data_IF_940796131337
#
_entry.id   IF_940796131337
#
_cell.length_a   1.000
_cell.length_b   1.000
_cell.length_c   1.000
_cell.angle_alpha   90.00
_cell.angle_beta   90.00
_cell.angle_gamma   90.00
#
_symmetry.space_group_name_H-M   'P 1'
#
loop_
_entity.id
_entity.type
_entity.pdbx_description
1 polymer ?
#
# COMPACT_ATOMS: atom_id res chain seq x y z
N UNK A 1 30.15 34.87 23.57
CA UNK A 1 29.68 34.14 24.18
C UNK A 1 29.18 32.85 24.29
N UNK A 2 29.15 31.55 24.00
CA UNK A 2 28.38 30.12 23.34
C UNK A 2 28.28 29.55 24.61
N UNK A 3 26.69 29.40 24.96
CA UNK A 3 26.16 28.16 25.50
C UNK A 3 25.89 27.34 24.55
N UNK A 4 26.75 26.60 24.08
CA UNK A 4 26.08 25.27 23.43
C UNK A 4 25.57 24.24 24.25
N UNK A 5 24.40 24.40 24.67
CA UNK A 5 24.12 23.09 25.38
C UNK A 5 23.83 21.37 24.46
N UNK A 6 25.22 21.28 24.44
CA UNK A 6 25.64 19.90 23.95
C UNK A 6 24.77 18.72 25.45
N UNK A 7 23.55 18.32 24.86
CA UNK A 7 22.80 16.80 26.10
C UNK A 7 23.86 16.08 25.55
N UNK A 8 24.82 15.80 25.81
CA UNK A 8 25.11 14.54 25.64
C UNK A 8 24.70 12.94 26.08
N UNK A 9 23.68 12.90 25.30
CA UNK A 9 23.26 11.67 26.14
C UNK A 9 24.57 10.33 25.97
N UNK A 10 24.25 10.11 27.72
CA UNK A 10 25.06 8.90 28.80
C UNK A 10 25.09 7.37 27.40
N UNK A 11 25.84 7.23 26.67
CA UNK A 11 25.54 5.82 26.14
C UNK A 11 24.92 4.31 26.93
N UNK A 12 24.75 4.61 28.30
CA UNK A 12 23.96 3.47 28.56
C UNK A 12 22.87 4.03 28.71
N UNK A 13 22.12 5.42 28.59
CA UNK A 13 20.55 5.58 28.21
C UNK A 13 20.01 5.56 27.29
N UNK A 14 21.24 5.74 26.27
CA UNK A 14 21.05 5.40 24.80
C UNK A 14 20.68 3.56 24.20
N UNK A 15 21.99 3.05 25.09
CA UNK A 15 21.30 1.57 24.86
C UNK A 15 19.91 1.32 25.84
N UNK A 16 19.62 1.53 26.80
CA UNK A 16 18.16 1.29 27.87
C UNK A 16 16.92 1.77 26.48
N UNK A 17 17.36 3.22 26.26
CA UNK A 17 16.24 3.16 24.94
C UNK A 17 15.73 2.68 24.26
N UNK A 18 17.18 1.82 23.05
CA UNK A 18 16.69 0.83 22.51
C UNK A 18 16.41 -0.58 22.67
N UNK A 19 16.34 -0.53 23.88
CA UNK A 19 16.08 -2.25 24.10
C UNK A 19 14.38 -1.90 24.65
N UNK A 20 14.32 -0.78 24.61
CA UNK A 20 13.10 -0.57 25.96
C UNK A 20 12.20 -0.51 24.01
N UNK A 21 12.47 0.13 23.41
CA UNK A 21 12.11 0.46 21.57
C UNK A 21 11.84 -1.16 21.16
N UNK A 22 12.98 -2.01 21.48
CA UNK A 22 12.65 -3.32 20.91
C UNK A 22 11.58 -4.13 21.54
N UNK A 23 11.85 -3.98 22.86
CA UNK A 23 10.70 -5.17 23.98
C UNK A 23 9.23 -4.34 23.07
N UNK A 24 8.89 -3.43 22.91
CA UNK A 24 7.83 -2.69 22.74
C UNK A 24 7.35 -3.26 21.05
N UNK A 25 8.44 -3.10 20.09
CA UNK A 25 8.30 -3.68 18.73
C UNK A 25 8.03 -4.95 19.04
N UNK A 26 8.31 -5.91 19.48
CA UNK A 26 8.36 -7.50 19.42
C UNK A 26 6.91 -7.87 20.25
N UNK A 27 6.62 -6.79 21.17
CA UNK A 27 5.40 -7.09 21.71
C UNK A 27 4.25 -6.35 20.99
N UNK A 28 4.55 -5.55 19.69
CA UNK A 28 3.47 -5.03 18.92
C UNK A 28 3.94 -6.38 17.82
N UNK A 29 4.55 -6.99 17.01
CA UNK A 29 4.68 -7.78 16.33
C UNK A 29 4.07 -8.94 16.48
N UNK A 30 4.30 -9.44 17.82
CA UNK A 30 3.20 -10.66 18.59
C UNK A 30 1.54 -10.45 18.63
N UNK A 31 1.61 -9.36 19.35
CA UNK A 31 -0.26 -8.66 19.05
C UNK A 31 -0.45 -8.57 17.56
N UNK A 32 0.30 -8.18 16.78
CA UNK A 32 -0.38 -8.02 15.09
C UNK A 32 -0.02 -9.39 14.54
N UNK A 33 0.40 -10.36 14.99
CA UNK A 33 0.65 -11.56 14.40
C UNK A 33 -0.73 -12.44 14.91
N UNK A 34 -0.74 -12.26 16.30
CA UNK A 34 -2.30 -12.85 16.49
C UNK A 34 -3.99 -12.01 16.17
N UNK A 35 -3.36 -10.82 16.41
CA UNK A 35 -5.08 -10.13 15.46
C UNK A 35 -5.01 -11.05 13.96
N UNK A 36 -3.48 -10.95 13.39
CA UNK A 36 -3.84 -10.90 11.94
C UNK A 36 -4.26 -12.72 11.80
N UNK A 37 -3.94 -13.63 12.70
CA UNK A 37 -4.33 -14.63 12.81
C UNK A 37 -6.10 -15.07 13.05
N UNK A 38 -6.16 -13.81 14.30
CA UNK A 38 -8.18 -13.80 14.69
C UNK A 38 -8.49 -13.47 13.70
N UNK A 39 -8.16 -12.67 12.99
CA UNK A 39 -9.28 -11.85 11.94
C UNK A 39 -8.66 -13.00 10.60
N UNK A 40 -8.25 -13.14 10.28
CA UNK A 40 -8.54 -14.51 9.51
C UNK A 40 -9.72 -15.41 9.73
N UNK A 41 -9.67 -15.86 10.83
CA UNK A 41 -10.46 -17.03 11.61
C UNK A 41 -11.98 -16.13 11.28
N UNK A 42 -11.71 -15.37 12.16
CA UNK A 42 -13.13 -14.66 11.66
C UNK A 42 -13.81 -14.61 10.97
N UNK A 43 -13.31 -13.56 9.32
CA UNK A 43 -13.53 -13.34 8.36
C UNK A 43 -13.46 -15.24 7.36
N UNK A 44 -13.00 -16.20 8.14
CA UNK A 44 -13.47 -17.36 7.25
C UNK A 44 -14.87 -17.90 7.79
N UNK A 45 -14.94 -17.92 9.10
CA UNK A 45 -16.41 -18.03 9.97
C UNK A 45 -17.49 -17.47 9.09
N UNK A 46 -16.97 -15.95 9.18
CA UNK A 46 -18.16 -15.12 8.55
C UNK A 46 -18.35 -15.28 7.40
N UNK A 47 -17.38 -15.56 6.36
CA UNK A 47 -17.94 -16.16 4.89
C UNK A 47 -18.64 -17.66 4.82
N UNK A 48 -17.97 -18.14 5.98
CA UNK A 48 -18.96 -19.75 5.75
C UNK A 48 -20.34 -19.19 6.25
N UNK A 49 -21.07 -18.30 7.52
CA UNK A 49 -21.82 -17.88 7.75
C UNK A 49 -22.95 -17.47 6.02
N UNK A 50 -22.62 -16.25 5.49
CA UNK A 50 -23.25 -15.86 4.05
C UNK A 50 -22.92 -16.88 3.20
N UNK A 51 -22.18 -18.25 2.98
CA UNK A 51 -22.62 -18.86 1.92
C UNK A 51 -23.20 -20.36 2.21
N UNK A 52 -23.69 -20.57 3.70
CA UNK A 52 -24.87 -21.09 4.06
C UNK A 52 -25.58 -20.52 4.17
N UNK A 53 -25.98 -19.59 3.85
CA UNK A 53 -27.67 -18.91 3.79
C UNK A 53 -28.21 -19.03 2.51
N UNK A 54 -29.37 -19.29 2.76
CA UNK A 54 -30.17 -19.57 1.22
C UNK A 54 -30.48 -18.36 0.09
N UNK A 55 -30.83 -17.39 0.91
CA UNK A 55 -31.07 -15.68 0.55
C UNK A 55 -29.83 -15.51 -0.19
N UNK A 56 -28.58 -15.02 0.61
CA UNK A 56 -27.19 -14.49 0.26
C UNK A 56 -27.07 -15.69 -0.78
N UNK A 57 -27.10 -17.22 -1.16
CA UNK A 57 -26.53 -17.68 -2.40
C UNK A 57 -27.60 -17.38 -3.33
N UNK A 58 -28.75 -17.46 -3.03
CA UNK A 58 -29.92 -17.11 -4.42
C UNK A 58 -29.48 -15.63 -5.06
N UNK A 59 -29.30 -14.39 -3.69
CA UNK A 59 -28.86 -12.92 -4.88
C UNK A 59 -27.59 -13.31 -4.90
N UNK A 60 -26.48 -14.13 -4.72
CA UNK A 60 -25.55 -13.97 -5.02
C UNK A 60 -25.56 -14.68 -6.55
N UNK A 61 -26.32 -15.75 -7.03
CA UNK A 61 -26.18 -16.38 -8.06
C UNK A 61 -26.43 -15.18 -9.39
N UNK A 62 -27.82 -14.60 -8.96
CA UNK A 62 -28.30 -13.47 -9.59
C UNK A 62 -27.02 -12.47 -9.57
N UNK A 63 -26.66 -12.08 -8.80
CA UNK A 63 -25.35 -11.05 -8.98
C UNK A 63 -24.18 -11.85 -10.06
N UNK A 64 -23.82 -12.93 -9.60
CA UNK A 64 -23.01 -13.96 -10.80
C UNK A 64 -23.61 -13.64 -12.17
N UNK A 65 -24.84 -14.23 -12.61
CA UNK A 65 -26.07 -13.62 -13.82
C UNK A 65 -25.79 -12.30 -14.44
N UNK A 66 -25.81 -11.59 -13.64
CA UNK A 66 -26.06 -9.84 -14.08
C UNK A 66 -24.60 -9.48 -14.23
N UNK A 67 -23.48 -9.79 -13.58
CA UNK A 67 -22.01 -9.76 -13.68
C UNK A 67 -21.42 -10.71 -14.93
N UNK A 68 -22.12 -11.41 -15.52
CA UNK A 68 -21.75 -12.34 -16.83
C UNK A 68 -22.08 -11.87 -18.20
N UNK A 69 -22.97 -11.28 -17.80
CA UNK A 69 -24.27 -10.12 -18.95
C UNK A 69 -23.25 -8.87 -18.94
N UNK A 70 -23.15 -8.41 -17.96
CA UNK A 70 -22.30 -6.72 -18.18
C UNK A 70 -21.22 -7.01 -18.46
N UNK A 71 -20.52 -8.23 -18.40
CA UNK A 71 -19.00 -8.30 -19.17
C UNK A 71 -19.39 -8.63 -20.61
N UNK A 72 -20.23 -9.50 -21.28
CA UNK A 72 -20.55 -9.66 -22.18
C UNK A 72 -20.75 -8.13 -23.10
N UNK A 73 -22.06 -7.62 -22.84
CA UNK A 73 -22.20 -6.50 -23.35
C UNK A 73 -20.84 -5.18 -23.69
N UNK A 74 -20.05 -5.11 -22.06
CA UNK A 74 -18.66 -4.81 -22.42
C UNK A 74 -17.96 -5.34 -23.90
N UNK A 75 -17.85 -6.54 -23.43
CA UNK A 75 -16.66 -7.12 -24.72
C UNK A 75 -17.65 -6.88 -26.02
N UNK A 76 -18.78 -7.16 -26.10
CA UNK A 76 -19.45 -6.33 -27.48
C UNK A 76 -19.16 -4.95 -27.70
N UNK A 77 -19.03 -4.27 -26.67
CA UNK A 77 -19.12 -2.14 -27.06
C UNK A 77 -17.77 -2.19 -27.04
N UNK A 78 -16.41 -3.20 -26.87
CA UNK A 78 -14.68 -3.09 -27.36
C UNK A 78 -15.03 -3.56 -28.95
N UNK A 79 -15.96 -4.62 -29.00
CA UNK A 79 -15.36 -4.72 -30.94
C UNK A 79 -15.83 -3.51 -31.50
N UNK A 80 -16.60 -2.48 -30.92
CA UNK A 80 -16.42 -1.01 -31.94
C UNK A 80 -15.21 -0.77 -32.02
N UNK A 81 -14.70 -0.43 -33.16
CA UNK A 81 -13.49 -0.16 -33.47
C UNK A 81 -12.88 1.02 -32.90
N UNK A 82 -13.77 2.16 -32.27
CA UNK A 82 -13.71 3.51 -31.99
C UNK A 82 -13.14 2.84 -30.27
N UNK A 83 -14.52 2.50 -30.16
CA UNK A 83 -14.05 1.69 -28.18
C UNK A 83 -12.97 1.30 -27.81
N UNK A 84 -12.34 0.33 -28.78
CA UNK A 84 -11.03 -0.67 -28.50
C UNK A 84 -10.07 0.30 -28.91
N UNK A 85 -9.97 1.26 -29.54
CA UNK A 85 -8.76 2.34 -29.55
C UNK A 85 -8.73 2.78 -28.30
N UNK A 86 -9.83 3.26 -27.67
CA UNK A 86 -10.26 3.53 -26.55
C UNK A 86 -9.53 2.80 -25.42
N UNK A 87 -9.39 2.19 -25.28
CA UNK A 87 -9.17 0.73 -24.39
C UNK A 87 -8.34 0.62 -24.32
N UNK A 88 -7.26 0.31 -25.59
CA UNK A 88 -6.27 0.11 -25.59
C UNK A 88 -5.06 1.74 -25.16
N UNK A 89 -5.58 2.71 -25.39
CA UNK A 89 -4.79 3.84 -25.06
C UNK A 89 -5.24 4.02 -23.66
N UNK A 90 -6.10 3.63 -23.31
CA UNK A 90 -6.32 3.60 -21.38
C UNK A 90 -5.41 2.70 -20.93
N UNK A 91 -5.09 1.65 -21.75
CA UNK A 91 -4.15 0.40 -20.86
C UNK A 91 -2.81 1.13 -21.62
N UNK A 92 -2.58 1.96 -22.18
CA UNK A 92 -1.41 2.64 -22.06
C UNK A 92 -0.91 3.53 -21.14
N UNK A 93 -1.95 4.39 -21.02
CA UNK A 93 -1.97 5.43 -20.27
C UNK A 93 -1.66 4.91 -19.28
N UNK A 94 -2.39 3.54 -18.59
CA UNK A 94 -2.62 3.13 -17.55
C UNK A 94 -0.71 2.52 -16.76
N UNK A 95 -0.87 1.68 -17.98
CA UNK A 95 1.32 1.20 -17.75
C UNK A 95 1.87 2.22 -17.38
N UNK A 96 2.15 3.46 -18.35
CA UNK A 96 2.93 4.27 -18.64
C UNK A 96 2.68 5.56 -16.87
N UNK A 97 1.65 5.22 -16.80
CA UNK A 97 1.53 5.80 -15.26
C UNK A 97 2.41 5.47 -14.25
N UNK A 98 2.37 3.83 -14.10
CA UNK A 98 2.73 2.87 -13.02
C UNK A 98 4.20 2.58 -13.36
N UNK A 99 4.52 2.56 -14.40
CA UNK A 99 6.22 2.58 -14.81
C UNK A 99 6.87 4.31 -14.61
N UNK A 100 6.14 5.15 -14.99
CA UNK A 100 6.88 6.61 -14.44
C UNK A 100 6.61 6.83 -12.61
N UNK A 101 5.74 6.23 -12.13
CA UNK A 101 5.20 6.13 -10.65
C UNK A 101 6.67 5.49 -9.82
N UNK A 102 7.03 4.99 -10.60
CA UNK A 102 7.99 3.58 -10.18
C UNK A 102 9.94 4.34 -10.52
N UNK A 103 9.58 4.70 -11.62
CA UNK A 103 10.74 5.60 -12.10
C UNK A 103 10.91 6.96 -10.94
N UNK A 104 9.77 7.19 -10.88
CA UNK A 104 9.88 8.68 -9.78
C UNK A 104 10.36 8.11 -8.36
N UNK A 105 9.85 7.09 -8.05
CA UNK A 105 9.92 6.56 -6.76
C UNK A 105 11.21 6.25 -6.39
N UNK A 106 12.36 5.46 -7.27
CA UNK A 106 13.59 5.69 -7.76
C UNK A 106 14.54 6.80 -7.48
N UNK A 107 13.99 7.48 -8.34
CA UNK A 107 14.82 9.11 -8.53
C UNK A 107 14.47 9.73 -7.11
N UNK A 108 13.46 9.88 -6.53
CA UNK A 108 13.10 10.52 -5.52
C UNK A 108 14.11 10.06 -3.99
N UNK A 109 14.37 8.32 -4.08
CA UNK A 109 14.62 7.71 -3.43
C UNK A 109 16.49 8.13 -3.38
N UNK A 110 17.19 8.33 -4.53
CA UNK A 110 18.60 8.45 -5.09
C UNK A 110 18.88 9.94 -4.85
N UNK A 111 17.35 10.62 -4.74
CA UNK A 111 17.74 12.24 -4.48
C UNK A 111 17.91 12.05 -2.86
N UNK A 112 17.34 11.88 -2.49
CA UNK A 112 17.46 11.82 -0.73
C UNK A 112 18.80 11.28 -0.25
N UNK A 113 18.91 9.87 -0.86
CA UNK A 113 20.28 9.41 -0.61
C UNK A 113 21.35 10.14 -0.78
N UNK A 114 21.74 10.80 -1.53
CA UNK A 114 22.80 11.78 -2.02
C UNK A 114 22.49 13.34 -1.27
N UNK A 115 21.34 13.94 -1.37
CA UNK A 115 21.17 14.74 -1.03
C UNK A 115 20.46 15.11 0.60
N UNK A 116 19.94 14.09 1.10
CA UNK A 116 19.29 14.59 2.48
C UNK A 116 17.94 15.16 2.68
N UNK A 117 18.00 15.97 1.47
CA UNK A 117 16.80 16.86 1.34
C UNK A 117 15.45 15.62 1.07
N UNK A 118 14.52 15.93 1.76
CA UNK A 118 12.90 15.25 1.64
C UNK A 118 11.89 16.38 0.21
N UNK A 119 12.15 17.88 0.28
CA UNK A 119 11.75 18.72 -0.44
C UNK A 119 12.38 18.55 -2.02
N UNK A 120 11.46 18.51 -3.23
CA UNK A 120 11.24 19.01 -4.14
C UNK A 120 10.69 20.19 -4.92
N UNK A 121 11.33 21.16 -5.37
CA UNK A 121 10.23 22.27 -6.60
C UNK A 121 10.32 22.20 -7.74
N UNK A 122 9.01 21.74 -8.00
CA UNK A 122 8.17 21.26 -9.24
C UNK A 122 8.45 22.50 -10.16
N UNK A 123 8.20 21.48 -11.69
CA UNK A 123 7.98 22.80 -12.60
C UNK A 123 6.89 23.80 -12.81
N UNK A 124 6.37 23.79 -12.14
CA UNK A 124 5.00 24.66 -11.63
C UNK A 124 5.34 25.23 -10.50
N UNK A 125 6.98 25.13 -9.93
CA UNK A 125 6.70 26.29 -8.74
C UNK A 125 6.46 25.64 -7.52
N UNK A 126 5.53 24.98 -6.81
CA UNK A 126 5.34 24.08 -6.24
C UNK A 126 6.46 23.24 -5.40
N UNK A 127 6.69 23.71 -4.06
CA UNK A 127 7.25 22.59 -3.16
C UNK A 127 6.35 21.39 -2.87
N UNK A 128 7.06 20.10 -2.80
CA UNK A 128 6.65 19.06 -2.68
C UNK A 128 7.04 17.95 -1.60
N UNK A 129 6.40 17.26 -0.85
CA UNK A 129 7.77 17.08 0.31
C UNK A 129 7.20 15.11 0.26
N UNK A 130 8.28 14.08 -0.02
CA UNK A 130 8.45 13.12 0.03
C UNK A 130 8.13 12.31 1.13
N UNK A 131 7.37 11.49 0.75
CA UNK A 131 6.30 10.91 2.25
C UNK A 131 7.03 9.24 1.78
N UNK A 132 7.83 8.68 2.97
CA UNK A 132 8.32 7.55 3.18
C UNK A 132 7.52 6.55 4.18
N UNK A 133 6.29 5.49 3.74
CA UNK A 133 5.98 4.45 4.63
C UNK A 133 7.03 3.75 5.23
N UNK A 134 7.20 3.71 6.21
CA UNK A 134 8.17 2.28 7.06
C UNK A 134 7.25 1.65 7.25
N UNK A 135 7.54 0.38 6.79
CA UNK A 135 6.66 -0.97 7.16
C UNK A 135 7.80 -2.56 7.68
N UNK A 136 7.61 -2.64 8.53
CA UNK A 136 7.91 -3.93 8.82
C UNK A 136 7.83 -5.41 7.91
N UNK A 137 8.48 -6.12 6.83
CA UNK A 137 8.28 -6.75 6.26
C UNK A 137 8.90 -8.27 6.46
N UNK A 138 8.26 -9.40 6.43
CA UNK A 138 9.08 -10.61 7.19
C UNK A 138 10.02 -10.91 5.63
N UNK A 139 11.38 -11.19 6.38
CA UNK A 139 12.52 -11.39 5.31
C UNK A 139 12.28 -12.59 4.53
N UNK A 140 11.84 -12.95 3.11
CA UNK A 140 12.29 -14.18 2.87
C UNK A 140 13.62 -14.76 2.38
N UNK A 141 14.38 -15.77 3.27
CA UNK A 141 15.22 -16.30 2.58
C UNK A 141 15.09 -17.35 0.97
#
# INVERSE_FOLDING_TARGET
MSDINDQTTNPSEKFESIMRLENLINGNILDLEQLQSSLKEQNAMLKDAFENDAEYSEVSEKAREVQKLKKTVKDRIIKDPGVALLDEKVTDLRTGVKETQQALSDYLTQYYQKSGMRQITGTDGEIREMVTSVRLVKRRD
#
